data_IF_319894454716
#
_entry.id   IF_319894454716
#
_cell.length_a   1.000
_cell.length_b   1.000
_cell.length_c   1.000
_cell.angle_alpha   90.00
_cell.angle_beta   90.00
_cell.angle_gamma   90.00
#
_symmetry.space_group_name_H-M   'P 1'
#
loop_
_entity.id
_entity.type
_entity.pdbx_description
1 polymer ?
#
# COMPACT_ATOMS: atom_id res chain seq x y z
N UNK A 1 16.52 12.72 37.09
CA UNK A 1 16.90 12.24 35.38
C UNK A 1 15.96 11.98 35.09
N UNK A 2 14.74 13.34 34.29
CA UNK A 2 13.78 12.27 33.52
C UNK A 2 13.82 12.12 32.02
N UNK A 3 14.10 11.08 31.72
CA UNK A 3 14.30 10.47 30.38
C UNK A 3 14.04 9.38 30.09
N UNK A 4 13.32 9.18 29.64
CA UNK A 4 13.69 8.19 28.78
C UNK A 4 12.09 7.86 27.60
N UNK A 5 10.96 8.85 27.64
CA UNK A 5 10.14 8.44 26.71
C UNK A 5 10.09 9.58 25.89
N UNK A 6 11.14 10.57 25.57
CA UNK A 6 11.51 11.02 24.74
C UNK A 6 12.26 10.50 23.30
N UNK A 7 12.54 9.22 24.18
CA UNK A 7 13.74 8.79 23.38
C UNK A 7 13.45 7.67 22.19
N UNK A 8 12.13 6.54 23.09
CA UNK A 8 11.40 6.03 22.13
C UNK A 8 10.73 6.30 20.78
N UNK A 9 10.06 7.95 21.27
CA UNK A 9 9.57 8.72 19.94
C UNK A 9 10.79 8.59 18.85
N UNK A 10 11.82 8.96 19.43
CA UNK A 10 12.81 9.44 17.96
C UNK A 10 13.01 7.98 17.62
N UNK A 11 13.22 6.94 18.01
CA UNK A 11 14.11 5.83 17.19
C UNK A 11 12.71 5.50 16.83
N UNK A 12 11.51 5.25 17.10
CA UNK A 12 10.38 4.56 16.79
C UNK A 12 10.17 5.15 15.15
N UNK A 13 10.09 6.30 14.73
CA UNK A 13 9.83 7.07 13.36
C UNK A 13 10.93 6.70 12.27
N UNK A 14 11.71 5.72 12.37
CA UNK A 14 12.41 5.48 11.90
C UNK A 14 12.87 3.97 11.40
N UNK A 15 11.56 3.56 12.08
CA UNK A 15 11.47 1.57 12.05
C UNK A 15 9.89 1.89 11.53
N UNK A 16 9.46 1.74 10.68
CA UNK A 16 7.72 1.64 9.61
C UNK A 16 7.14 0.31 10.96
N UNK A 17 7.57 0.10 11.89
CA UNK A 17 6.48 -0.66 12.63
C UNK A 17 5.67 0.53 13.47
N UNK A 18 5.78 1.98 13.34
CA UNK A 18 4.37 2.39 14.04
C UNK A 18 3.80 2.45 13.05
N UNK A 19 4.07 3.11 11.87
CA UNK A 19 2.82 2.45 10.70
C UNK A 19 2.21 1.48 10.50
N UNK A 20 3.01 0.35 10.57
CA UNK A 20 2.03 -1.21 10.76
C UNK A 20 1.24 -0.97 12.15
N UNK A 21 1.76 -0.59 13.39
CA UNK A 21 0.57 -1.08 14.17
C UNK A 21 -0.32 0.25 14.29
N UNK A 22 0.08 0.85 13.73
CA UNK A 22 -1.28 2.32 13.66
C UNK A 22 -2.28 1.61 12.49
N UNK A 23 -1.87 1.25 11.13
CA UNK A 23 -2.60 0.01 10.46
C UNK A 23 -3.74 -0.79 10.81
N UNK A 24 -3.01 -1.43 11.44
CA UNK A 24 -3.35 -2.62 12.23
C UNK A 24 -4.94 -2.27 13.35
N UNK A 25 -4.67 -1.01 14.00
CA UNK A 25 -5.29 -0.20 14.97
C UNK A 25 -6.88 0.43 14.21
N UNK A 26 -6.79 1.10 13.12
CA UNK A 26 -7.47 2.03 12.90
C UNK A 26 -8.07 1.74 11.24
N UNK A 27 -7.15 0.36 11.17
CA UNK A 27 -8.02 -0.22 9.44
C UNK A 27 -9.55 -1.30 10.42
N UNK A 28 -10.67 -0.82 10.13
CA UNK A 28 -11.62 -1.56 10.32
C UNK A 28 -12.14 -1.82 9.16
N UNK A 29 -13.21 -2.63 9.52
CA UNK A 29 -14.22 -3.55 8.07
C UNK A 29 -14.96 -2.02 7.19
N UNK A 30 -14.91 -0.81 8.01
CA UNK A 30 -15.52 0.30 7.25
C UNK A 30 -14.64 1.23 6.51
N UNK A 31 -12.95 0.90 6.68
CA UNK A 31 -12.04 1.61 6.09
C UNK A 31 -11.60 1.02 5.02
N UNK A 32 -12.30 -0.53 4.53
CA UNK A 32 -12.33 -0.78 3.31
C UNK A 32 -13.07 -0.08 2.23
N UNK A 33 -14.20 0.76 2.23
CA UNK A 33 -14.43 1.59 1.95
C UNK A 33 -14.29 3.03 1.75
N UNK A 34 -13.60 3.77 2.52
CA UNK A 34 -12.55 4.90 2.54
C UNK A 34 -11.30 4.74 1.87
N UNK A 35 -11.20 5.41 0.69
CA UNK A 35 -10.11 5.48 -0.23
C UNK A 35 -8.71 6.25 0.52
N UNK A 36 -8.98 6.70 1.51
CA UNK A 36 -7.74 7.16 1.63
C UNK A 36 -6.94 5.96 2.78
N UNK A 37 -8.00 5.80 3.81
CA UNK A 37 -7.71 4.59 4.60
C UNK A 37 -6.99 3.39 3.83
N UNK A 38 -7.89 2.95 2.67
CA UNK A 38 -7.59 2.01 1.80
C UNK A 38 -6.22 2.29 1.28
N UNK A 39 -5.94 3.46 0.70
CA UNK A 39 -4.54 3.66 -0.48
C UNK A 39 -3.55 3.67 0.71
N UNK A 40 -3.32 4.27 2.00
CA UNK A 40 -2.46 4.19 2.94
C UNK A 40 -2.17 2.29 3.59
N UNK A 41 -3.61 1.90 3.45
CA UNK A 41 -3.24 0.29 4.13
C UNK A 41 -2.58 -0.59 2.70
N UNK A 42 -2.73 -0.05 1.66
CA UNK A 42 -2.20 -0.65 0.04
C UNK A 42 -0.71 -0.68 0.09
N UNK A 43 -0.21 0.90 0.99
CA UNK A 43 1.19 0.76 0.65
C UNK A 43 2.17 0.00 2.40
N UNK A 44 1.33 -0.06 2.92
CA UNK A 44 1.80 -0.88 4.33
C UNK A 44 2.14 -2.31 3.48
N UNK A 45 0.53 -3.08 2.77
CA UNK A 45 0.51 -4.47 2.70
C UNK A 45 1.69 -4.63 0.92
N UNK A 46 2.69 -3.60 0.16
CA UNK A 46 2.97 -3.92 -0.65
C UNK A 46 4.44 -3.77 -0.04
N UNK A 47 4.64 -3.52 1.06
CA UNK A 47 6.17 -3.35 1.75
C UNK A 47 5.91 -4.37 2.74
N UNK A 48 4.79 -5.09 3.34
CA UNK A 48 5.06 -6.37 4.21
C UNK A 48 5.35 -7.95 3.43
N UNK A 49 4.39 -7.76 2.18
CA UNK A 49 4.58 -8.97 1.00
C UNK A 49 5.64 -8.71 0.34
N UNK A 50 6.88 -7.42 0.57
CA UNK A 50 7.95 -7.65 0.07
C UNK A 50 7.74 -7.39 -2.29
N UNK A 51 6.77 -6.68 -2.31
CA UNK A 51 6.08 -6.44 -3.71
C UNK A 51 7.55 -5.40 -4.24
N UNK A 52 7.79 -4.71 -3.26
CA UNK A 52 8.79 -3.54 -3.82
C UNK A 52 9.91 -3.47 -2.93
N UNK A 53 11.40 -2.95 -3.38
CA UNK A 53 11.95 -2.28 -2.35
C UNK A 53 12.12 -0.98 -2.05
N UNK A 54 11.21 -0.27 -2.24
CA UNK A 54 10.82 1.20 -2.25
C UNK A 54 9.98 1.64 -1.30
N UNK A 55 10.45 2.00 0.09
CA UNK A 55 9.84 2.39 1.18
C UNK A 55 8.25 3.50 1.16
N UNK A 56 7.13 2.81 2.17
CA UNK A 56 5.90 2.95 2.18
C UNK A 56 5.42 4.21 1.62
N UNK A 57 5.97 4.96 1.96
CA UNK A 57 5.85 7.21 1.60
C UNK A 57 6.44 6.83 0.25
N UNK A 58 6.77 6.41 -0.57
CA UNK A 58 7.53 6.31 -1.32
C UNK A 58 5.81 5.86 -2.97
N UNK A 59 5.48 5.05 -2.32
CA UNK A 59 4.51 4.20 -3.25
C UNK A 59 3.20 5.38 -2.81
N UNK A 60 2.91 5.52 -4.11
CA UNK A 60 1.59 6.19 -4.67
C UNK A 60 0.29 5.49 -5.36
N UNK A 61 -0.41 4.91 -4.76
CA UNK A 61 -1.50 3.89 -5.07
C UNK A 61 -2.19 4.94 -5.89
N UNK A 62 -3.05 4.83 -7.16
CA UNK A 62 -3.65 5.39 -8.30
C UNK A 62 -4.62 4.53 -8.49
N UNK A 63 -6.23 4.81 -8.56
CA UNK A 63 -7.23 4.43 -8.86
C UNK A 63 -7.26 4.23 -10.36
N UNK A 64 -7.24 3.27 -10.81
CA UNK A 64 -7.17 2.80 -12.30
C UNK A 64 -9.10 2.44 -12.48
N UNK A 65 -9.99 3.22 -13.31
CA UNK A 65 -11.26 3.29 -12.96
C UNK A 65 -11.29 2.70 -14.42
N UNK A 66 -10.46 2.49 -15.67
CA UNK A 66 -10.48 2.02 -17.28
C UNK A 66 -10.64 0.52 -16.92
N UNK A 67 -10.14 -0.02 -15.77
CA UNK A 67 -10.22 -1.89 -15.88
C UNK A 67 -11.34 -1.85 -15.18
N UNK A 68 -12.18 -1.36 -14.71
CA UNK A 68 -13.52 -1.35 -14.68
C UNK A 68 -14.61 -2.00 -15.18
N UNK A 69 -14.64 -1.48 -17.09
CA UNK A 69 -15.03 -1.67 -18.01
C UNK A 69 -15.47 -3.20 -18.12
N UNK A 70 -14.69 -4.09 -18.06
CA UNK A 70 -14.37 -5.27 -17.69
C UNK A 70 -15.41 -5.83 -17.04
N UNK A 71 -16.98 -6.29 -17.34
CA UNK A 71 -18.30 -6.72 -16.17
C UNK A 71 -17.81 -7.42 -15.14
N UNK A 72 -16.68 -8.26 -15.18
CA UNK A 72 -16.29 -9.39 -14.75
C UNK A 72 -15.59 -8.87 -13.09
N UNK A 73 -15.18 -7.26 -13.13
CA UNK A 73 -14.68 -6.40 -11.79
C UNK A 73 -15.42 -5.85 -11.14
N UNK A 74 -17.35 -6.12 -11.31
CA UNK A 74 -17.94 -4.91 -10.89
C UNK A 74 -17.70 -4.71 -9.29
N UNK A 75 -17.27 -5.78 -8.63
CA UNK A 75 -16.89 -5.57 -7.58
C UNK A 75 -15.80 -5.27 -6.65
N UNK A 76 -14.90 -4.98 -8.05
CA UNK A 76 -13.11 -5.12 -7.53
C UNK A 76 -12.65 -3.85 -8.22
N UNK A 77 -12.04 -2.92 -7.48
CA UNK A 77 -11.39 -2.08 -7.83
C UNK A 77 -9.95 -2.11 -8.33
N UNK A 78 -9.28 -1.76 -9.49
CA UNK A 78 -7.55 -1.89 -10.05
C UNK A 78 -6.94 -0.58 -9.22
N UNK A 79 -5.41 -1.03 -8.60
CA UNK A 79 -5.36 0.26 -7.71
C UNK A 79 -3.54 0.14 -8.94
N UNK A 80 -3.05 1.07 -9.28
CA UNK A 80 -1.86 1.22 -10.09
C UNK A 80 -0.50 1.78 -9.20
N UNK A 81 0.50 0.91 -8.39
CA UNK A 81 0.78 1.10 -7.79
C UNK A 81 2.14 1.95 -8.10
N UNK A 82 2.18 3.10 -8.16
CA UNK A 82 3.37 3.57 -8.46
C UNK A 82 5.03 4.06 -7.67
N UNK A 83 6.00 3.86 -8.33
CA UNK A 83 7.01 4.29 -7.30
C UNK A 83 7.58 5.47 -7.46
N UNK A 84 7.21 6.55 -6.59
CA UNK A 84 8.32 7.94 -6.80
C UNK A 84 9.70 7.36 -6.69
N UNK A 85 10.72 8.15 -7.54
CA UNK A 85 12.08 8.49 -7.09
C UNK A 85 12.77 9.69 -6.71
N UNK A 86 13.78 9.69 -6.38
CA UNK A 86 13.84 11.49 -5.79
C UNK A 86 13.33 12.21 -4.69
N UNK A 87 13.96 13.27 -4.21
CA UNK A 87 13.21 13.61 -2.79
C UNK A 87 12.97 12.37 -1.63
N UNK A 88 14.13 12.15 -0.99
CA UNK A 88 14.34 11.43 0.04
C UNK A 88 13.79 9.91 -0.35
N UNK A 89 12.97 9.47 -1.52
CA UNK A 89 12.90 7.96 -2.26
C UNK A 89 14.01 7.94 -2.76
N UNK A 90 14.82 6.60 -3.06
CA UNK A 90 15.86 6.44 -3.32
C UNK A 90 15.69 6.12 -4.60
N UNK A 91 16.84 6.37 -5.74
CA UNK A 91 16.52 6.18 -7.17
C UNK A 91 16.88 7.47 -7.79
N UNK A 92 16.68 7.96 -9.13
CA UNK A 92 16.40 9.16 -10.16
C UNK A 92 15.18 10.02 -10.12
N UNK A 93 14.95 11.12 -10.06
CA UNK A 93 13.81 11.78 -9.66
C UNK A 93 13.31 11.64 -10.87
N UNK A 94 11.83 10.80 -10.75
CA UNK A 94 10.42 10.25 -11.65
C UNK A 94 9.79 9.26 -10.89
N UNK A 95 8.51 9.26 -11.60
CA UNK A 95 8.00 8.20 -11.06
C UNK A 95 7.53 6.80 -11.76
N UNK A 96 7.81 6.07 -11.96
CA UNK A 96 7.13 4.72 -12.85
C UNK A 96 6.11 3.56 -11.80
N UNK A 97 5.19 2.80 -13.10
CA UNK A 97 4.33 1.85 -12.57
C UNK A 97 4.89 0.45 -12.06
N UNK A 98 5.21 0.34 -10.79
CA UNK A 98 5.42 -0.26 -10.14
C UNK A 98 5.25 -2.23 -10.84
N UNK A 99 3.53 -2.39 -10.35
CA UNK A 99 2.75 -3.70 -10.52
C UNK A 99 1.05 -2.67 -10.37
N UNK A 100 0.15 -3.96 -10.33
CA UNK A 100 -1.23 -3.86 -10.10
C UNK A 100 -1.82 -4.40 -8.75
N UNK A 101 -2.37 -4.00 -7.92
CA UNK A 101 -3.32 -3.92 -6.85
C UNK A 101 -4.28 -4.35 -7.10
N UNK A 102 -5.42 -6.16 -7.27
CA UNK A 102 -7.11 -5.65 -7.30
C UNK A 102 -7.45 -5.99 -6.04
N UNK A 103 -8.17 -5.11 -5.62
CA UNK A 103 -8.98 -5.14 -4.53
C UNK A 103 -10.31 -5.27 -4.55
N UNK A 104 -11.08 -6.48 -3.66
CA UNK A 104 -12.33 -6.58 -3.74
C UNK A 104 -12.73 -6.24 -2.08
N UNK A 105 -13.55 -4.94 -2.35
CA UNK A 105 -13.84 -4.38 -0.70
C UNK A 105 -14.41 -5.27 0.08
N UNK A 106 -15.82 -5.95 -1.22
CA UNK A 106 -16.83 -7.19 -0.11
C UNK A 106 -15.97 -7.84 0.35
N UNK A 107 -15.42 -8.74 -0.26
CA UNK A 107 -14.75 -9.92 0.12
C UNK A 107 -13.64 -9.81 1.24
N UNK A 108 -12.94 -8.61 1.15
CA UNK A 108 -11.41 -8.19 1.86
C UNK A 108 -10.60 -8.73 1.53
N UNK A 109 -10.04 -8.51 0.04
CA UNK A 109 -9.34 -9.59 -0.46
C UNK A 109 -8.94 -8.20 -1.76
N UNK A 110 -6.96 -8.58 -1.35
CA UNK A 110 -5.93 -8.07 -1.88
C UNK A 110 -5.71 -9.00 -3.18
N UNK A 111 -5.73 -8.72 -4.45
CA UNK A 111 -4.86 -9.60 -5.65
C UNK A 111 -3.16 -8.61 -6.05
N UNK A 112 -2.51 -9.73 -6.52
CA UNK A 112 -1.34 -8.82 -6.80
C UNK A 112 -0.96 -9.21 -8.15
N UNK A 113 -0.21 -8.50 -8.88
CA UNK A 113 0.62 -8.93 -10.08
C UNK A 113 1.81 -8.66 -10.17
N UNK A 114 2.56 -8.04 -9.49
CA UNK A 114 3.94 -8.18 -8.77
C UNK A 114 4.85 -9.63 -9.31
N UNK A 115 5.53 -9.42 -9.80
CA UNK A 115 6.15 -10.26 -10.25
C UNK A 115 5.64 -11.25 -11.79
N UNK A 116 4.50 -10.68 -12.00
CA UNK A 116 3.75 -11.32 -13.10
C UNK A 116 2.96 -10.55 -13.19
N UNK A 117 3.05 -9.71 -14.47
CA UNK A 117 2.78 -8.62 -15.04
C UNK A 117 0.93 -9.25 -15.83
N UNK A 118 -0.03 -9.12 -15.50
CA UNK A 118 -1.71 -9.55 -15.33
C UNK A 118 -2.14 -10.64 -14.94
N UNK A 119 -1.26 -11.18 -14.31
CA UNK A 119 -1.83 -12.83 -13.76
C UNK A 119 -2.00 -11.98 -12.20
N UNK A 120 -3.54 -11.82 -11.77
CA UNK A 120 -3.49 -11.39 -10.20
C UNK A 120 -3.37 -12.86 -10.02
N UNK A 121 -2.52 -12.55 -8.25
CA UNK A 121 -2.57 -13.93 -7.18
C UNK A 121 -3.08 -13.25 -6.04
N UNK A 122 -3.88 -13.69 -5.26
CA UNK A 122 -4.14 -13.77 -3.66
C UNK A 122 -3.08 -13.07 -3.06
N UNK A 123 -3.33 -12.00 -2.33
CA UNK A 123 -1.86 -11.61 -1.09
C UNK A 123 -3.07 -12.17 0.01
N UNK A 124 -2.29 -12.73 0.93
CA UNK A 124 -2.98 -13.87 1.81
C UNK A 124 -2.35 -13.41 3.13
N UNK A 125 -3.43 -13.22 4.41
CA UNK A 125 -3.21 -12.25 5.56
C UNK A 125 -1.97 -12.37 6.21
#
# INVERSE_FOLDING_TARGET
MMLPVALILVVGSRTGLLDEVQDRLTFKQASWFDNTALTNHLRLVARRHHLTTLPAHCLVPLINTVGARNQELANDTVFEIMGRHGHDCPGQPGAEMLFRLRVNRLGRLIFTDAGHPGQFTPLLP
#
